data_IF_683376103027
#
_entry.id   IF_683376103027
#
_cell.length_a   1.000
_cell.length_b   1.000
_cell.length_c   1.000
_cell.angle_alpha   90.00
_cell.angle_beta   90.00
_cell.angle_gamma   90.00
#
_symmetry.space_group_name_H-M   'P 1'
#
loop_
_entity.id
_entity.type
_entity.pdbx_description
1 polymer ?
#
# COMPACT_ATOMS: atom_id res chain seq x y z
N UNK A 1 -21.74 18.61 -15.78
CA UNK A 1 -22.91 17.23 -15.71
C UNK A 1 -22.46 17.08 -13.25
N UNK A 2 -23.49 16.23 -13.12
CA UNK A 2 -24.02 16.07 -11.77
C UNK A 2 -23.65 17.73 -11.03
N UNK A 3 -24.26 18.49 -11.66
CA UNK A 3 -25.05 19.74 -11.09
C UNK A 3 -26.41 19.36 -11.50
N UNK A 4 -26.22 20.19 -12.98
CA UNK A 4 -28.07 20.20 -13.35
C UNK A 4 -28.24 19.09 -14.03
N UNK A 5 -27.60 17.65 -14.05
CA UNK A 5 -27.45 16.83 -15.06
C UNK A 5 -27.42 15.73 -13.67
N UNK A 6 -28.06 14.33 -14.30
CA UNK A 6 -28.41 12.84 -13.61
C UNK A 6 -26.29 12.62 -13.28
N UNK A 7 -25.56 11.61 -13.11
CA UNK A 7 -24.73 10.86 -12.97
C UNK A 7 -25.01 9.50 -13.50
N UNK A 8 -23.97 9.00 -13.99
CA UNK A 8 -23.16 8.10 -14.72
C UNK A 8 -23.83 7.67 -16.18
N UNK A 9 -24.76 6.84 -16.30
CA UNK A 9 -25.51 6.99 -17.50
C UNK A 9 -26.74 7.20 -17.66
N UNK A 10 -27.15 7.83 -16.34
CA UNK A 10 -28.24 8.72 -16.10
C UNK A 10 -28.09 10.23 -16.76
N UNK A 11 -27.17 10.49 -17.26
CA UNK A 11 -26.23 11.93 -17.66
C UNK A 11 -27.36 12.56 -18.58
N UNK A 12 -28.14 12.14 -19.19
CA UNK A 12 -29.30 12.59 -19.57
C UNK A 12 -30.27 13.17 -18.94
N UNK A 13 -30.69 12.73 -18.20
CA UNK A 13 -31.74 13.33 -17.24
C UNK A 13 -30.98 15.31 -16.72
N UNK A 14 -31.99 15.84 -16.60
CA UNK A 14 -31.89 17.04 -16.08
C UNK A 14 -32.66 17.74 -14.77
N UNK A 15 -32.41 18.71 -13.79
CA UNK A 15 -33.23 18.89 -13.10
C UNK A 15 -32.30 20.77 -12.75
N UNK A 16 -33.37 21.34 -12.11
CA UNK A 16 -32.98 22.57 -11.30
C UNK A 16 -32.70 22.42 -9.93
N UNK A 17 -32.87 21.74 -9.17
CA UNK A 17 -33.53 21.25 -8.03
C UNK A 17 -31.54 21.04 -6.90
N UNK A 18 -30.98 21.90 -6.94
CA UNK A 18 -29.40 21.48 -6.95
C UNK A 18 -28.89 20.58 -5.59
N UNK A 19 -29.62 21.11 -4.47
CA UNK A 19 -29.20 20.47 -3.48
C UNK A 19 -29.37 19.47 -3.31
N UNK A 20 -31.01 19.13 -3.54
CA UNK A 20 -31.67 17.33 -3.63
C UNK A 20 -30.96 16.59 -4.64
N UNK A 21 -30.64 17.08 -5.34
CA UNK A 21 -29.28 16.19 -6.50
C UNK A 21 -28.50 15.67 -5.48
N UNK A 22 -27.74 16.71 -4.62
CA UNK A 22 -26.81 16.26 -4.21
C UNK A 22 -26.64 14.68 -2.92
N UNK A 23 -27.91 15.85 -2.47
CA UNK A 23 -28.10 14.97 -1.15
C UNK A 23 -28.20 13.69 -2.06
N UNK A 24 -29.14 13.36 -2.81
CA UNK A 24 -29.83 12.12 -3.42
C UNK A 24 -28.31 11.14 -4.11
N UNK A 25 -27.45 11.91 -4.48
CA UNK A 25 -26.23 11.13 -4.60
C UNK A 25 -25.46 10.17 -3.40
N UNK A 26 -25.20 11.00 -2.27
CA UNK A 26 -24.91 10.85 -1.20
C UNK A 26 -25.58 9.48 -0.74
N UNK A 27 -26.93 9.74 -0.82
CA UNK A 27 -27.91 8.73 -0.25
C UNK A 27 -27.77 7.07 -0.82
N UNK A 28 -27.66 7.27 -2.29
CA UNK A 28 -27.31 6.29 -3.28
C UNK A 28 -26.26 5.96 -3.25
N UNK A 29 -25.02 6.17 -2.65
CA UNK A 29 -23.33 5.71 -2.63
C UNK A 29 -23.78 5.56 -0.94
N UNK A 30 -24.28 5.58 -0.23
CA UNK A 30 -24.23 4.90 1.10
C UNK A 30 -24.53 3.46 0.92
N UNK A 31 -24.17 2.62 -0.25
CA UNK A 31 -24.79 1.69 -0.19
C UNK A 31 -23.90 -0.03 -0.10
N UNK A 32 -22.78 0.48 1.13
CA UNK A 32 -21.59 -0.61 1.37
C UNK A 32 -22.03 -1.17 3.11
N UNK A 33 -21.57 -2.56 3.04
CA UNK A 33 -21.54 -3.28 3.79
C UNK A 33 -20.70 -3.51 5.15
N UNK A 34 -21.20 -3.15 6.11
CA UNK A 34 -20.30 -4.01 7.14
C UNK A 34 -20.57 -5.61 7.86
N UNK A 35 -19.37 -6.21 8.20
CA UNK A 35 -19.84 -7.60 8.35
C UNK A 35 -19.85 -7.34 9.70
N UNK A 36 -20.99 -8.22 10.19
CA UNK A 36 -20.92 -8.67 11.80
C UNK A 36 -19.51 -9.72 12.37
N UNK A 37 -18.64 -9.67 13.45
CA UNK A 37 -17.48 -10.16 13.92
C UNK A 37 -18.60 -11.45 13.94
N UNK A 38 -18.46 -12.69 13.16
CA UNK A 38 -18.85 -13.98 13.60
C UNK A 38 -17.81 -14.58 14.39
N UNK A 39 -18.79 -15.59 15.43
CA UNK A 39 -17.93 -16.15 16.51
C UNK A 39 -16.93 -17.48 15.16
N UNK A 40 -17.42 -17.79 14.26
CA UNK A 40 -16.26 -18.20 13.36
C UNK A 40 -15.54 -17.66 12.65
N UNK A 41 -15.58 -16.34 12.14
CA UNK A 41 -14.55 -15.77 11.29
C UNK A 41 -13.54 -14.45 12.23
N UNK A 42 -12.32 -14.40 12.30
CA UNK A 42 -11.23 -13.62 12.56
C UNK A 42 -11.20 -12.53 11.50
N UNK A 43 -11.75 -13.15 10.55
CA UNK A 43 -11.38 -12.10 8.68
C UNK A 43 -12.11 -10.66 8.47
N UNK A 44 -11.63 -9.71 9.26
CA UNK A 44 -11.67 -8.64 8.97
C UNK A 44 -13.16 -8.00 9.56
N UNK A 45 -13.56 -6.96 10.28
CA UNK A 45 -15.11 -6.40 10.28
C UNK A 45 -15.92 -5.71 9.30
N UNK A 46 -15.34 -6.36 8.22
CA UNK A 46 -16.43 -5.46 7.16
C UNK A 46 -15.67 -4.24 6.84
N UNK A 47 -14.92 -3.00 7.86
CA UNK A 47 -15.00 -1.69 7.94
C UNK A 47 -12.92 -1.60 7.57
N UNK A 48 -12.71 -0.30 6.80
CA UNK A 48 -11.53 0.03 6.38
C UNK A 48 -10.87 0.20 7.70
N UNK A 49 -9.92 0.33 7.93
CA UNK A 49 -8.70 0.67 8.82
C UNK A 49 -9.01 2.55 9.00
N UNK A 50 -9.12 3.18 10.41
CA UNK A 50 -9.10 4.46 10.63
C UNK A 50 -8.33 4.74 10.07
N UNK A 51 -7.03 4.61 10.34
CA UNK A 51 -5.97 5.15 9.56
C UNK A 51 -5.64 5.41 8.02
N UNK A 52 -6.41 4.59 7.34
CA UNK A 52 -7.22 4.52 5.97
C UNK A 52 -7.47 5.72 5.63
N UNK A 53 -8.95 5.56 6.46
CA UNK A 53 -9.83 6.84 6.46
C UNK A 53 -8.82 7.85 6.24
N UNK A 54 -8.32 8.07 7.28
CA UNK A 54 -7.82 9.47 7.86
C UNK A 54 -7.04 9.89 6.77
N UNK A 55 -6.68 9.09 6.19
CA UNK A 55 -5.22 9.16 5.08
C UNK A 55 -6.40 9.84 3.94
N UNK A 56 -6.98 8.88 3.34
CA UNK A 56 -8.29 9.66 2.27
C UNK A 56 -8.63 11.08 2.73
N UNK A 57 -9.38 11.29 3.88
CA UNK A 57 -9.66 12.92 4.43
C UNK A 57 -8.29 13.36 3.65
N UNK A 58 -6.95 13.56 4.26
CA UNK A 58 -6.45 14.11 4.05
C UNK A 58 -5.76 14.33 2.64
N UNK A 59 -6.23 13.59 1.83
CA UNK A 59 -5.85 13.29 0.20
C UNK A 59 -6.77 14.32 -0.73
N UNK A 60 -8.34 13.97 0.03
CA UNK A 60 -9.31 14.50 -0.25
C UNK A 60 -8.88 15.72 -0.08
N UNK A 61 -8.63 16.58 1.33
CA UNK A 61 -8.43 17.80 1.42
C UNK A 61 -7.30 18.52 0.29
N UNK A 62 -6.23 17.87 -0.02
CA UNK A 62 -5.58 18.29 -0.66
C UNK A 62 -5.73 18.21 -2.10
N UNK A 63 -6.57 17.36 -2.73
CA UNK A 63 -6.66 17.67 -3.63
C UNK A 63 -7.69 18.50 -4.44
N UNK A 64 -8.67 19.11 -3.55
CA UNK A 64 -9.55 20.51 -3.66
C UNK A 64 -9.06 21.53 -3.25
N UNK A 65 -7.61 21.35 -2.56
CA UNK A 65 -6.60 22.38 -2.46
C UNK A 65 -6.25 23.04 -4.25
N UNK A 66 -6.15 22.33 -4.92
CA UNK A 66 -5.94 22.61 -6.55
C UNK A 66 -7.02 23.66 -6.63
N UNK A 67 -7.77 23.82 -6.41
CA UNK A 67 -9.21 24.95 -6.69
C UNK A 67 -10.20 24.72 -8.05
N UNK A 68 -9.92 23.59 -8.22
CA UNK A 68 -10.85 22.93 -9.34
C UNK A 68 -12.03 22.19 -9.07
N UNK A 69 -12.43 22.11 -7.95
CA UNK A 69 -13.34 21.13 -7.46
C UNK A 69 -14.89 21.81 -7.31
N UNK A 70 -14.92 23.19 -7.26
CA UNK A 70 -15.89 23.92 -6.67
C UNK A 70 -16.88 23.62 -5.87
N UNK A 71 -16.08 23.00 -4.42
CA UNK A 71 -16.15 22.89 -3.23
C UNK A 71 -16.17 23.98 -2.62
N UNK A 72 -17.09 24.41 -1.06
CA UNK A 72 -16.64 25.40 -0.48
C UNK A 72 -15.39 25.02 0.83
N UNK A 73 -14.70 26.18 0.99
CA UNK A 73 -13.47 26.16 2.09
C UNK A 73 -14.23 25.16 3.23
N UNK A 74 -14.92 26.13 3.56
CA UNK A 74 -15.07 25.78 4.96
C UNK A 74 -15.66 24.20 5.03
N UNK A 75 -15.86 23.62 4.21
CA UNK A 75 -15.81 22.11 4.24
C UNK A 75 -14.51 21.71 4.22
N UNK A 76 -13.24 21.71 3.80
CA UNK A 76 -11.98 21.70 3.85
C UNK A 76 -11.86 22.01 5.30
N UNK A 77 -12.10 23.16 5.95
CA UNK A 77 -12.13 23.09 7.27
C UNK A 77 -12.43 22.32 8.27
N UNK A 78 -13.90 22.13 8.00
CA UNK A 78 -14.29 21.10 8.40
C UNK A 78 -13.71 19.40 8.53
N UNK A 79 -13.12 19.27 7.31
CA UNK A 79 -12.50 18.09 7.23
C UNK A 79 -10.88 18.01 7.91
N UNK A 80 -10.35 18.93 7.80
CA UNK A 80 -9.05 19.33 8.55
C UNK A 80 -9.54 19.52 10.44
N UNK A 81 -10.48 19.83 10.93
CA UNK A 81 -11.01 19.70 12.12
C UNK A 81 -11.09 18.33 12.53
N UNK A 82 -11.99 17.70 11.84
CA UNK A 82 -12.49 16.03 12.15
C UNK A 82 -10.94 15.57 12.35
N UNK A 83 -10.00 15.70 11.04
CA UNK A 83 -8.99 15.01 11.40
C UNK A 83 -7.60 15.36 12.66
N UNK A 84 -7.82 16.16 12.82
CA UNK A 84 -7.64 16.70 14.28
C UNK A 84 -7.89 16.60 15.43
N UNK A 85 -9.24 16.39 15.67
CA UNK A 85 -9.75 15.99 16.55
C UNK A 85 -10.12 14.34 16.67
N UNK A 86 -9.36 13.67 15.91
CA UNK A 86 -9.60 12.08 15.68
C UNK A 86 -10.96 11.58 15.53
N UNK A 87 -11.94 12.80 14.64
CA UNK A 87 -13.20 11.93 14.35
C UNK A 87 -13.18 11.71 12.98
N UNK A 88 -13.35 9.99 12.83
CA UNK A 88 -13.00 9.31 11.78
C UNK A 88 -14.26 8.59 11.25
N UNK A 89 -15.12 8.42 10.13
CA UNK A 89 -15.97 8.10 9.60
C UNK A 89 -15.71 6.68 9.70
N UNK A 90 -16.49 5.45 9.97
CA UNK A 90 -16.77 4.00 9.50
C UNK A 90 -17.30 4.01 8.19
N UNK A 91 -16.38 3.40 7.42
CA UNK A 91 -16.44 3.23 6.03
C UNK A 91 -15.83 1.45 5.81
N UNK A 92 -16.90 0.80 5.05
CA UNK A 92 -17.04 -0.56 4.41
C UNK A 92 -15.80 -0.57 3.56
N UNK A 93 -15.24 -1.66 3.75
CA UNK A 93 -14.02 -2.51 2.99
C UNK A 93 -13.77 -3.03 1.72
N UNK A 94 -15.18 -2.57 1.67
CA UNK A 94 -15.92 -3.08 -0.02
C UNK A 94 -16.86 -2.22 -0.43
N UNK A 95 -17.17 -2.14 -1.82
CA UNK A 95 -17.86 -1.57 -2.41
C UNK A 95 -17.35 -0.53 -3.80
N UNK A 96 -16.31 -0.09 -3.65
CA UNK A 96 -15.12 1.05 -4.36
C UNK A 96 -14.70 -0.16 -5.89
N UNK A 97 -14.51 0.36 -6.69
CA UNK A 97 -14.23 -0.38 -8.12
C UNK A 97 -13.23 0.96 -8.30
N UNK A 98 -13.01 2.16 -7.87
CA UNK A 98 -11.65 3.16 -7.92
C UNK A 98 -11.74 3.41 -9.93
N UNK A 99 -12.91 3.21 -10.35
CA UNK A 99 -12.75 3.33 -12.03
C UNK A 99 -13.39 4.93 -12.30
N UNK A 100 -14.63 4.83 -11.55
CA UNK A 100 -16.02 6.00 -11.62
C UNK A 100 -15.18 7.11 -9.71
N UNK A 101 -14.15 6.80 -9.43
CA UNK A 101 -13.82 7.50 -7.86
C UNK A 101 -14.04 6.14 -7.26
N UNK A 102 -13.62 6.40 -5.82
CA UNK A 102 -13.88 5.94 -4.81
C UNK A 102 -15.41 5.91 -4.21
N UNK A 103 -16.13 6.04 -4.81
CA UNK A 103 -17.52 6.76 -4.60
C UNK A 103 -18.81 6.53 -3.56
N UNK A 104 -18.34 4.83 -3.03
CA UNK A 104 -19.00 3.91 -1.79
C UNK A 104 -18.27 4.92 -0.64
N UNK A 105 -17.44 3.98 -0.51
CA UNK A 105 -16.08 4.78 0.95
C UNK A 105 -16.17 6.16 0.95
N UNK A 106 -16.30 7.11 -0.17
CA UNK A 106 -15.85 8.62 -0.03
C UNK A 106 -17.42 9.26 0.30
N UNK A 107 -18.49 8.43 0.49
CA UNK A 107 -19.74 9.12 0.47
C UNK A 107 -19.94 8.65 1.81
N UNK A 108 -19.21 7.39 2.86
CA UNK A 108 -19.50 7.97 4.30
C UNK A 108 -18.32 9.14 4.99
N UNK A 109 -17.83 9.72 4.50
CA UNK A 109 -16.93 11.12 4.83
C UNK A 109 -18.00 12.19 4.30
N UNK A 110 -18.70 12.15 3.11
CA UNK A 110 -19.68 12.83 2.38
C UNK A 110 -20.90 13.13 3.92
N UNK A 111 -21.50 11.69 3.91
CA UNK A 111 -22.72 11.54 5.13
C UNK A 111 -22.42 11.67 6.57
N UNK A 112 -20.93 11.84 6.75
CA UNK A 112 -20.55 12.24 8.27
C UNK A 112 -21.16 13.80 8.19
N UNK A 113 -20.26 14.46 7.39
CA UNK A 113 -20.21 15.86 7.17
C UNK A 113 -21.39 16.54 7.10
N UNK A 114 -22.47 15.52 5.87
CA UNK A 114 -24.40 16.14 6.07
C UNK A 114 -24.71 15.59 7.04
N UNK A 115 -24.20 15.13 8.57
CA UNK A 115 -24.83 14.49 9.68
C UNK A 115 -25.95 13.43 9.26
N UNK A 116 -25.52 12.61 8.48
CA UNK A 116 -26.69 11.05 7.88
C UNK A 116 -26.58 10.33 9.11
N UNK A 117 -27.85 10.17 9.94
CA UNK A 117 -27.58 9.29 11.24
C UNK A 117 -27.46 8.44 11.09
N UNK A 118 -27.74 7.24 9.77
CA UNK A 118 -26.76 5.79 9.43
C UNK A 118 -25.15 6.22 9.65
N UNK A 119 -24.97 6.97 8.88
CA UNK A 119 -23.12 7.38 9.24
C UNK A 119 -22.79 7.44 10.94
N UNK A 120 -21.71 6.27 11.08
CA UNK A 120 -20.66 6.41 12.31
C UNK A 120 -19.48 6.59 11.67
N UNK A 121 -19.09 7.47 13.34
CA UNK A 121 -17.67 7.91 13.32
C UNK A 121 -17.45 7.38 14.80
N UNK A 122 -15.92 7.03 14.60
CA UNK A 122 -14.81 6.79 15.47
C UNK A 122 -14.07 7.69 16.10
N UNK A 123 -13.99 8.28 17.70
CA UNK A 123 -12.61 8.80 18.33
C UNK A 123 -11.91 8.40 18.26
N UNK A 124 -10.73 9.07 18.76
CA UNK A 124 -9.18 8.48 19.41
C UNK A 124 -8.94 7.25 20.17
N UNK A 125 -10.40 7.37 21.17
CA UNK A 125 -10.72 5.88 22.39
C UNK A 125 -11.35 5.46 21.57
N UNK A 126 -11.94 4.89 19.87
CA UNK A 126 -12.54 4.22 19.79
C UNK A 126 -14.12 3.95 20.31
N UNK A 127 -14.33 5.21 20.68
CA UNK A 127 -15.73 5.59 20.94
C UNK A 127 -16.41 5.67 19.75
N UNK A 128 -18.18 4.72 19.37
CA UNK A 128 -18.61 5.04 18.12
C UNK A 128 -19.84 6.26 18.57
N UNK A 129 -19.85 7.04 17.72
CA UNK A 129 -20.69 8.47 17.57
C UNK A 129 -21.87 8.22 16.40
N UNK A 130 -22.86 8.73 16.73
CA UNK A 130 -23.54 8.90 14.85
C UNK A 130 -22.88 10.27 14.51
N UNK A 131 -22.92 10.70 12.87
CA UNK A 131 -22.66 11.69 12.43
C UNK A 131 -23.00 12.70 13.02
N UNK A 132 -24.23 13.18 13.38
CA UNK A 132 -24.52 14.67 14.21
C UNK A 132 -23.83 14.70 15.80
N UNK A 133 -23.38 13.93 16.34
CA UNK A 133 -22.84 13.60 17.80
C UNK A 133 -21.36 14.08 17.39
N UNK A 134 -20.67 13.31 16.45
CA UNK A 134 -19.41 13.51 15.94
C UNK A 134 -19.64 14.87 15.80
N UNK A 135 -19.90 15.62 14.82
CA UNK A 135 -19.97 17.20 14.11
C UNK A 135 -19.96 18.16 15.35
N UNK A 136 -21.18 17.51 16.29
CA UNK A 136 -21.36 18.85 17.35
C UNK A 136 -19.91 18.12 18.51
N UNK A 137 -19.35 17.25 18.91
CA UNK A 137 -18.23 17.33 19.49
C UNK A 137 -17.26 18.35 19.09
N UNK A 138 -17.09 18.30 18.42
CA UNK A 138 -15.88 19.45 17.16
C UNK A 138 -16.37 20.78 16.96
N UNK A 139 -17.70 20.93 17.45
CA UNK A 139 -18.60 22.33 17.31
C UNK A 139 -18.83 22.78 16.02
N UNK A 140 -18.83 21.74 15.11
CA UNK A 140 -19.67 21.83 13.91
C UNK A 140 -21.06 21.46 13.68
N UNK A 141 -21.45 22.00 12.79
CA UNK A 141 -22.74 22.02 12.10
C UNK A 141 -23.05 21.14 10.58
N UNK A 142 -24.24 20.27 10.62
CA UNK A 142 -24.18 19.92 9.19
C UNK A 142 -24.33 20.16 8.01
N UNK A 143 -23.52 19.80 7.34
CA UNK A 143 -24.01 20.33 5.55
C UNK A 143 -24.78 20.36 5.01
N UNK A 144 -25.38 21.90 4.31
CA UNK A 144 -26.26 21.41 3.50
C UNK A 144 -25.71 21.53 2.09
N UNK A 145 -25.53 20.57 1.08
CA UNK A 145 -24.94 20.21 -0.42
C UNK A 145 -25.12 21.50 -0.69
N UNK A 146 -24.11 22.60 -1.56
CA UNK A 146 -24.51 23.12 -2.52
C UNK A 146 -24.38 22.44 -3.67
N UNK A 147 -24.65 22.86 -5.06
CA UNK A 147 -24.15 22.50 -6.40
C UNK A 147 -22.99 22.21 -6.69
N UNK A 148 -22.44 21.09 -7.39
CA UNK A 148 -21.16 20.46 -7.38
C UNK A 148 -20.93 19.57 -5.89
N UNK A 149 -21.24 19.94 -5.01
CA UNK A 149 -20.55 19.63 -4.02
C UNK A 149 -20.50 17.90 -3.42
N UNK A 150 -21.78 17.51 -3.92
CA UNK A 150 -21.92 16.17 -3.29
C UNK A 150 -21.13 15.59 -3.86
N UNK A 151 -20.75 15.80 -5.79
CA UNK A 151 -19.80 15.06 -6.60
C UNK A 151 -18.51 15.34 -5.83
N UNK A 152 -17.93 16.85 -5.92
CA UNK A 152 -16.87 16.78 -5.56
C UNK A 152 -16.34 16.12 -3.89
N UNK A 153 -17.14 16.06 -3.72
CA UNK A 153 -17.31 14.77 -2.40
C UNK A 153 -16.62 13.55 -2.64
N UNK A 154 -17.07 13.27 -3.66
CA UNK A 154 -17.30 11.80 -3.76
C UNK A 154 -16.75 11.14 -5.16
N UNK A 155 -16.22 12.00 -5.67
CA UNK A 155 -15.45 11.91 -7.03
C UNK A 155 -13.75 12.21 -7.01
N UNK A 156 -13.51 11.00 -6.70
CA UNK A 156 -12.03 10.65 -6.62
C UNK A 156 -11.23 9.41 -6.29
N UNK A 157 -9.67 9.66 -6.16
CA UNK A 157 -9.39 8.33 -5.72
C UNK A 157 -8.75 8.05 -4.55
N UNK A 158 -9.33 8.77 -3.37
CA UNK A 158 -8.34 9.17 -1.84
C UNK A 158 -8.24 7.82 -1.73
N UNK A 159 -9.56 7.09 -1.56
CA UNK A 159 -9.08 5.81 -0.98
C UNK A 159 -8.15 4.44 -1.29
N UNK A 160 -7.70 5.14 -2.45
CA UNK A 160 -7.38 3.77 -3.30
C UNK A 160 -5.65 4.35 -3.18
N UNK A 161 -5.45 5.61 -3.46
CA UNK A 161 -4.10 6.20 -3.37
C UNK A 161 -3.94 6.55 -1.71
N UNK A 162 -4.44 6.56 -0.48
CA UNK A 162 -4.16 6.66 0.66
C UNK A 162 -3.67 5.31 1.17
N UNK A 163 -4.28 4.07 0.45
CA UNK A 163 -4.13 2.64 1.09
C UNK A 163 -2.42 2.70 0.41
N UNK A 164 -2.53 2.74 -1.01
CA UNK A 164 -1.64 2.76 -2.05
C UNK A 164 0.09 3.38 -1.10
N UNK A 165 -0.56 4.75 -0.60
CA UNK A 165 0.50 5.31 0.27
C UNK A 165 1.19 4.91 1.16
N UNK A 166 0.70 3.93 2.13
CA UNK A 166 0.67 3.76 3.29
C UNK A 166 1.52 2.01 2.75
N UNK A 167 1.06 1.39 2.00
CA UNK A 167 1.83 0.50 1.73
C UNK A 167 3.30 0.50 0.71
N UNK A 168 3.30 1.54 -0.04
CA UNK A 168 4.33 2.35 -0.63
C UNK A 168 5.40 2.44 0.44
N UNK A 169 5.36 2.96 1.44
CA UNK A 169 5.85 3.35 2.91
C UNK A 169 6.53 2.06 3.13
N UNK A 170 5.89 0.78 3.65
CA UNK A 170 5.89 0.26 4.28
C UNK A 170 7.14 -0.81 3.10
N UNK A 171 6.55 -0.82 2.05
CA UNK A 171 7.67 -1.46 0.66
C UNK A 171 8.65 -1.17 0.82
N UNK A 172 9.35 0.28 0.89
CA UNK A 172 10.36 1.11 0.59
C UNK A 172 10.80 0.49 1.92
N UNK A 173 10.55 0.15 3.46
CA UNK A 173 11.40 0.31 4.30
C UNK A 173 11.78 -1.04 4.44
N UNK A 174 10.56 -2.16 4.01
CA UNK A 174 10.78 -3.60 4.08
C UNK A 174 12.30 -3.63 2.77
N UNK A 175 12.05 -3.15 2.09
CA UNK A 175 13.13 -3.29 0.16
C UNK A 175 14.78 -3.12 1.12
N UNK A 176 14.71 -2.22 1.97
CA UNK A 176 15.87 -1.94 2.55
C UNK A 176 16.50 -2.60 3.33
N UNK A 177 15.66 -3.20 4.39
CA UNK A 177 15.53 -4.14 5.48
C UNK A 177 16.13 -5.11 4.79
N UNK A 178 15.49 -5.94 3.81
CA UNK A 178 15.97 -7.01 2.92
C UNK A 178 17.41 -6.96 2.46
N UNK A 179 17.87 -5.37 1.93
CA UNK A 179 19.18 -5.55 1.28
C UNK A 179 19.92 -5.92 2.67
N UNK A 180 19.78 -4.68 3.58
CA UNK A 180 20.67 -5.14 5.11
C UNK A 180 20.57 -5.82 5.31
N UNK A 181 19.60 -7.42 5.31
CA UNK A 181 19.58 -8.94 5.83
C UNK A 181 19.97 -9.93 5.03
N UNK A 182 20.07 -9.29 3.83
CA UNK A 182 20.94 -9.93 2.48
C UNK A 182 22.65 -9.67 3.05
N UNK A 183 23.37 -8.74 3.65
CA UNK A 183 24.54 -8.50 3.89
C UNK A 183 25.09 -9.22 4.92
N UNK A 184 24.01 -9.39 6.29
CA UNK A 184 23.90 -9.92 7.51
C UNK A 184 24.24 -11.62 7.05
N UNK A 185 23.03 -12.16 5.70
CA UNK A 185 22.83 -14.00 5.42
C UNK A 185 24.73 -13.77 4.86
N UNK A 186 25.21 -13.06 4.51
CA UNK A 186 26.16 -13.08 3.69
C UNK A 186 27.39 -13.45 5.09
N UNK A 187 27.79 -12.88 5.76
CA UNK A 187 28.38 -12.73 7.04
C UNK A 187 28.51 -14.10 8.02
N UNK A 188 26.89 -14.54 8.00
CA UNK A 188 26.90 -15.32 8.99
C UNK A 188 26.90 -17.07 7.93
N UNK A 189 26.78 -16.86 6.77
CA UNK A 189 27.04 -18.40 6.11
C UNK A 189 28.29 -18.25 5.45
N UNK A 190 28.96 -17.20 5.75
CA UNK A 190 30.45 -17.14 5.23
C UNK A 190 30.19 -17.37 4.02
N UNK A 191 29.82 -16.25 3.33
CA UNK A 191 30.08 -15.90 1.78
C UNK A 191 30.49 -15.36 1.04
N UNK A 192 30.79 -14.93 0.01
CA UNK A 192 32.01 -14.38 -0.71
C UNK A 192 31.73 -13.10 -1.34
N UNK A 193 32.14 -12.14 -0.38
CA UNK A 193 31.89 -10.71 -0.64
C UNK A 193 31.85 -10.13 -2.11
N UNK A 194 33.09 -10.75 -2.97
CA UNK A 194 32.71 -10.51 -4.43
C UNK A 194 31.96 -10.59 -4.95
N UNK A 195 30.67 -11.20 -4.70
CA UNK A 195 29.71 -10.90 -5.73
C UNK A 195 29.09 -9.58 -5.43
N UNK A 196 29.45 -8.59 -4.91
CA UNK A 196 28.80 -7.28 -4.59
C UNK A 196 29.78 -6.20 -5.66
N UNK A 197 31.30 -7.09 -5.72
CA UNK A 197 32.23 -6.32 -6.61
C UNK A 197 31.66 -5.09 -7.82
N UNK A 198 31.89 -3.82 -7.62
CA UNK A 198 31.29 -3.21 -8.53
C UNK A 198 31.71 -3.01 -9.93
N UNK A 199 32.44 -3.41 -10.57
CA UNK A 199 32.97 -4.33 -11.65
C UNK A 199 31.86 -4.97 -12.49
N UNK A 200 31.34 -6.03 -11.46
CA UNK A 200 30.58 -6.87 -12.11
C UNK A 200 28.95 -6.08 -12.61
N UNK A 201 28.73 -5.57 -11.35
CA UNK A 201 27.47 -4.44 -11.66
C UNK A 201 28.05 -3.53 -12.53
N UNK A 202 28.46 -2.72 -12.97
CA UNK A 202 28.71 -1.66 -13.72
C UNK A 202 28.83 -2.70 -15.51
N UNK A 203 28.99 -3.60 -15.36
CA UNK A 203 29.12 -4.87 -17.06
C UNK A 203 27.95 -4.78 -16.96
N UNK A 204 26.78 -4.79 -15.96
CA UNK A 204 25.32 -4.75 -16.18
C UNK A 204 24.98 -3.98 -15.25
N UNK A 205 24.85 -2.78 -15.86
CA UNK A 205 24.36 -1.47 -15.49
C UNK A 205 22.84 -1.20 -15.16
N UNK A 206 21.99 -2.04 -14.30
CA UNK A 206 20.76 -1.74 -13.87
C UNK A 206 20.88 -0.70 -12.77
N UNK A 207 20.30 0.18 -12.37
CA UNK A 207 20.38 1.04 -11.39
C UNK A 207 19.73 0.96 -9.89
N UNK A 208 18.86 -0.39 -9.56
CA UNK A 208 18.65 -1.19 -9.02
C UNK A 208 19.91 -1.98 -8.60
N UNK A 209 20.08 -2.55 -9.41
CA UNK A 209 21.23 -3.48 -9.27
C UNK A 209 22.44 -2.89 -8.66
N UNK A 210 22.73 -2.06 -9.27
CA UNK A 210 24.11 -0.84 -9.09
C UNK A 210 24.08 -0.76 -7.40
N UNK A 211 22.93 0.15 -7.49
CA UNK A 211 22.76 0.11 -5.56
C UNK A 211 22.52 -0.49 -4.50
N UNK A 212 21.83 -1.58 -4.80
CA UNK A 212 22.16 -2.55 -4.11
C UNK A 212 23.39 -3.72 -4.13
N UNK A 213 23.78 -3.50 -5.15
CA UNK A 213 25.94 -4.28 -4.92
C UNK A 213 26.17 -2.83 -4.17
N UNK A 214 26.18 -1.95 -3.62
CA UNK A 214 27.43 -0.94 -3.43
C UNK A 214 26.53 -0.91 -2.08
N UNK A 215 25.93 -1.08 -1.46
CA UNK A 215 25.11 -0.80 -0.52
C UNK A 215 25.77 -2.33 0.52
N UNK A 216 25.58 -3.43 -0.04
CA UNK A 216 26.54 -4.80 0.41
C UNK A 216 27.60 -4.50 0.20
N UNK A 217 28.10 -4.18 -0.73
CA UNK A 217 29.69 -4.03 -0.97
C UNK A 217 30.19 -2.98 0.44
N UNK A 218 29.22 -1.75 0.85
CA UNK A 218 29.82 -1.10 1.89
C UNK A 218 29.49 -1.78 3.13
N UNK A 219 28.50 -2.54 3.48
CA UNK A 219 27.87 -3.37 4.49
C UNK A 219 29.29 -4.26 4.56
N UNK A 220 29.41 -4.78 3.70
CA UNK A 220 30.49 -5.66 3.63
C UNK A 220 31.84 -5.97 3.92
N UNK A 221 32.24 -4.88 3.78
CA UNK A 221 33.57 -4.03 3.58
C UNK A 221 34.19 -3.67 4.78
N UNK A 222 35.62 -4.67 5.17
CA UNK A 222 36.08 -5.19 6.56
C UNK A 222 35.07 -5.70 7.74
N UNK A 223 33.99 -6.51 7.25
CA UNK A 223 33.28 -7.24 8.37
C UNK A 223 34.65 -8.29 9.03
N UNK A 224 34.28 -8.21 10.39
CA UNK A 224 35.05 -9.53 10.93
C UNK A 224 34.92 -10.62 10.64
N UNK A 225 33.47 -11.08 10.23
CA UNK A 225 32.48 -11.81 10.00
C UNK A 225 33.62 -13.02 8.24
N UNK A 226 34.16 -11.63 6.99
CA UNK A 226 34.52 -11.67 5.97
C UNK A 226 35.95 -12.28 6.49
N UNK A 227 36.58 -11.82 7.52
CA UNK A 227 37.71 -12.53 7.38
C UNK A 227 37.93 -13.78 7.97
N UNK A 228 36.49 -14.60 8.96
CA UNK A 228 36.30 -15.74 9.47
C UNK A 228 36.03 -16.71 7.82
N UNK A 229 35.78 -15.97 7.01
CA UNK A 229 34.67 -17.10 5.87
C UNK A 229 36.09 -17.24 4.71
N UNK A 230 37.02 -16.24 5.01
CA UNK A 230 38.54 -16.14 3.68
C UNK A 230 39.30 -17.30 4.79
N UNK A 231 39.18 -17.21 5.92
CA UNK A 231 39.97 -18.31 6.82
C UNK A 231 39.60 -19.52 6.48
N UNK A 232 37.96 -19.86 6.60
CA UNK A 232 37.30 -21.25 6.39
C UNK A 232 37.36 -21.31 4.94
N UNK A 233 37.34 -20.95 3.69
CA UNK A 233 37.80 -21.38 2.41
C UNK A 233 39.17 -21.53 2.23
N UNK A 234 40.27 -20.69 2.82
CA UNK A 234 41.22 -21.05 2.65
C UNK A 234 42.05 -22.94 2.89
N UNK A 235 41.34 -23.10 4.24
CA UNK A 235 41.24 -24.73 4.77
C UNK A 235 40.41 -25.83 3.74
N UNK A 236 41.21 -26.92 3.82
CA UNK A 236 40.36 -27.84 2.39
C UNK A 236 39.82 -27.22 1.22
N UNK A 237 40.48 -26.04 0.75
CA UNK A 237 40.08 -24.91 -0.39
C UNK A 237 39.53 -26.09 -1.50
N UNK A 238 39.79 -26.97 -1.79
CA UNK A 238 39.42 -28.00 -2.88
C UNK A 238 38.33 -28.78 -2.80
N UNK A 239 38.23 -28.96 -1.29
CA UNK A 239 36.68 -29.48 -0.93
C UNK A 239 35.59 -28.80 -0.83
N UNK A 240 35.85 -27.79 -0.75
CA UNK A 240 34.99 -26.39 -0.58
C UNK A 240 34.05 -26.06 -2.18
N UNK A 241 33.01 -25.52 -2.05
CA UNK A 241 32.53 -24.61 -2.92
C UNK A 241 33.51 -23.86 -3.54
N UNK A 242 33.36 -23.38 -4.39
CA UNK A 242 34.41 -22.32 -4.87
C UNK A 242 32.72 -21.26 -5.19
N UNK A 243 32.12 -21.39 -4.96
CA UNK A 243 31.13 -20.41 -5.29
C UNK A 243 29.77 -20.70 -4.19
N UNK A 244 29.15 -19.47 -4.09
CA UNK A 244 28.10 -19.28 -2.89
C UNK A 244 26.71 -19.75 -4.17
N UNK A 245 25.50 -20.39 -3.26
CA UNK A 245 24.52 -20.24 -4.21
C UNK A 245 23.62 -18.95 -4.46
N UNK A 246 22.69 -19.18 -5.40
CA UNK A 246 21.89 -17.78 -5.90
C UNK A 246 21.62 -17.39 -5.10
N UNK A 247 20.75 -17.51 -4.01
CA UNK A 247 20.00 -16.79 -2.68
C UNK A 247 21.21 -15.28 -2.11
N UNK A 248 22.49 -15.76 -2.45
CA UNK A 248 23.30 -15.13 -1.72
C UNK A 248 23.89 -14.19 -3.17
N UNK A 249 24.45 -14.92 -4.22
CA UNK A 249 25.17 -14.69 -5.11
C UNK A 249 24.71 -13.98 -6.28
N UNK A 250 23.24 -14.14 -6.00
CA UNK A 250 22.45 -13.32 -7.30
C UNK A 250 21.98 -11.76 -7.03
N UNK A 251 21.71 -11.82 -5.72
CA UNK A 251 21.04 -11.39 -4.62
C UNK A 251 20.57 -9.70 -5.37
N UNK A 252 21.66 -8.83 -5.70
CA UNK A 252 21.77 -7.84 -6.26
C UNK A 252 21.16 -7.60 -7.36
N UNK A 253 21.15 -8.81 -8.48
CA UNK A 253 20.62 -8.83 -9.53
C UNK A 253 19.14 -9.64 -9.57
N UNK A 254 19.04 -10.03 -8.35
CA UNK A 254 17.51 -10.25 -7.86
C UNK A 254 16.74 -8.47 -7.30
N UNK A 255 17.24 -8.45 -6.39
CA UNK A 255 16.85 -6.99 -5.99
C UNK A 255 16.51 -6.18 -6.96
N UNK A 256 17.08 -5.40 -7.68
CA UNK A 256 17.82 -4.63 -8.95
C UNK A 256 15.79 -4.25 -9.38
N UNK A 257 15.52 -5.19 -9.87
CA UNK A 257 14.21 -5.00 -10.41
C UNK A 257 13.21 -4.58 -9.32
N UNK A 258 13.21 -5.04 -8.57
CA UNK A 258 12.69 -5.05 -7.35
C UNK A 258 12.69 -3.49 -6.82
N UNK A 259 13.61 -3.10 -6.52
CA UNK A 259 14.11 -1.89 -6.51
C UNK A 259 13.42 -0.66 -7.08
N UNK A 260 13.46 -0.88 -8.37
CA UNK A 260 13.24 0.27 -9.71
C UNK A 260 11.83 0.07 -9.79
N UNK A 261 10.70 -0.98 -9.44
CA UNK A 261 9.42 -1.27 -9.21
C UNK A 261 8.81 -0.71 -8.62
N UNK A 262 9.71 -0.86 -7.27
CA UNK A 262 8.94 0.67 -5.86
C UNK A 262 9.26 1.46 -6.02
N UNK A 263 10.42 2.02 -6.41
CA UNK A 263 10.70 3.19 -6.86
C UNK A 263 9.82 4.34 -7.49
N UNK A 264 9.45 3.31 -8.86
CA UNK A 264 8.59 3.91 -9.99
C UNK A 264 7.17 4.32 -9.64
N UNK A 265 6.63 3.13 -8.92
CA UNK A 265 5.13 3.37 -7.75
C UNK A 265 5.35 4.05 -7.27
N UNK A 266 6.20 4.25 -6.67
CA UNK A 266 6.89 5.65 -5.47
C UNK A 266 6.52 6.85 -6.01
N UNK A 267 7.34 7.36 -7.27
CA UNK A 267 6.95 8.65 -7.68
C UNK A 267 5.36 8.61 -8.52
N UNK A 268 4.89 7.74 -9.09
CA UNK A 268 3.49 7.32 -9.77
C UNK A 268 2.11 7.90 -8.90
N UNK A 269 2.43 6.92 -7.41
CA UNK A 269 1.37 7.31 -6.63
C UNK A 269 1.71 8.78 -5.97
N UNK A 270 2.68 9.19 -5.70
CA UNK A 270 3.00 10.61 -5.57
C UNK A 270 2.62 11.89 -6.49
N UNK A 271 2.41 11.39 -7.40
CA UNK A 271 1.59 12.72 -8.52
C UNK A 271 0.26 11.95 -8.08
N UNK A 272 -0.33 11.27 -7.98
CA UNK A 272 -1.94 11.22 -7.83
C UNK A 272 -2.50 11.50 -6.12
N UNK A 273 -1.22 11.91 -5.19
CA UNK A 273 -1.63 12.16 -4.24
C UNK A 273 -1.79 13.53 -4.10
N UNK A 274 -1.33 14.07 -5.47
CA UNK A 274 -1.20 15.58 -5.94
C UNK A 274 -1.91 16.21 -7.16
N UNK A 275 -2.58 14.87 -7.24
CA UNK A 275 -3.42 15.22 -8.53
C UNK A 275 -5.17 15.95 -8.26
N UNK A 276 -5.90 16.49 -9.08
CA UNK A 276 -7.41 17.07 -8.31
C UNK A 276 -7.88 15.92 -9.78
N UNK A 277 -7.90 14.94 -8.88
CA UNK A 277 -9.23 13.50 -9.11
C UNK A 277 -10.22 14.05 -8.78
N UNK A 278 -11.28 14.56 -9.59
CA UNK A 278 -12.55 15.20 -9.91
C UNK A 278 -12.68 15.24 -11.05
N UNK A 279 -14.30 15.54 -11.40
CA UNK A 279 -14.96 15.22 -12.36
C UNK A 279 -16.10 16.34 -12.32
N UNK A 280 -16.43 17.29 -13.21
CA UNK A 280 -15.92 17.97 -13.90
C UNK A 280 -14.90 19.31 -13.24
N UNK A 281 -13.66 19.04 -14.25
CA UNK A 281 -12.71 20.37 -13.68
C UNK A 281 -13.43 21.62 -14.02
N UNK A 282 -13.21 22.43 -13.14
CA UNK A 282 -13.69 23.80 -13.18
C UNK A 282 -12.65 25.01 -13.51
N UNK A 283 -12.24 25.18 -14.50
CA UNK A 283 -11.36 26.03 -14.98
C UNK A 283 -12.66 27.07 -14.78
N UNK A 284 -12.30 28.29 -13.63
CA UNK A 284 -12.81 29.13 -13.60
C UNK A 284 -12.06 30.90 -14.19
N UNK A 285 -11.04 30.06 -14.93
CA UNK A 285 -10.02 31.69 -15.40
C UNK A 285 -10.55 31.66 -16.99
N UNK A 286 -11.32 30.52 -17.24
CA UNK A 286 -12.19 30.42 -19.16
C UNK A 286 -13.42 30.17 -18.92
N UNK A 287 -14.17 30.39 -17.83
CA UNK A 287 -15.64 30.11 -17.89
C UNK A 287 -16.15 28.68 -18.27
N UNK A 288 -15.43 27.63 -18.05
CA UNK A 288 -15.51 26.26 -18.30
C UNK A 288 -15.57 25.54 -17.34
N UNK A 289 -16.36 24.26 -17.18
CA UNK A 289 -16.64 23.34 -16.55
C UNK A 289 -16.11 21.96 -17.60
N UNK A 290 -14.53 21.18 -17.38
CA UNK A 290 -13.92 20.38 -18.50
C UNK A 290 -14.41 19.26 -18.20
N UNK A 291 -15.50 18.65 -18.77
CA UNK A 291 -15.37 16.92 -18.26
C UNK A 291 -14.82 15.85 -18.94
N UNK A 292 -14.26 15.05 -18.22
CA UNK A 292 -13.21 13.98 -17.82
C UNK A 292 -13.09 12.80 -17.30
N UNK A 293 -12.13 12.47 -16.75
CA UNK A 293 -12.25 11.37 -16.23
C UNK A 293 -10.97 11.27 -14.36
N UNK A 294 -10.76 12.25 -14.61
CA UNK A 294 -9.66 12.17 -13.37
C UNK A 294 -9.85 11.27 -12.24
N UNK A 295 -11.08 10.99 -12.03
CA UNK A 295 -11.57 10.14 -11.38
C UNK A 295 -10.61 8.57 -11.36
N UNK A 296 -10.55 8.17 -12.53
CA UNK A 296 -10.06 6.99 -12.96
C UNK A 296 -8.93 6.36 -12.19
N UNK A 297 -8.76 5.87 -11.33
CA UNK A 297 -7.17 5.01 -10.25
C UNK A 297 -6.65 3.77 -11.23
N UNK A 298 -6.16 3.90 -12.51
CA UNK A 298 -5.23 3.17 -13.08
C UNK A 298 -4.46 3.36 -12.70
N UNK A 299 -3.83 4.10 -12.74
CA UNK A 299 -2.08 4.44 -12.38
C UNK A 299 -2.11 3.80 -10.76
N UNK A 300 -2.80 3.71 -10.07
CA UNK A 300 -2.86 3.31 -8.35
C UNK A 300 -3.09 1.85 -9.07
N UNK A 301 -4.14 1.37 -9.64
CA UNK A 301 -3.89 -0.02 -9.90
C UNK A 301 -3.41 -0.97 -10.33
N UNK A 302 -2.53 -0.31 -11.50
CA UNK A 302 -1.43 -1.13 -12.42
C UNK A 302 -0.36 -1.03 -11.19
N UNK A 303 0.32 -0.14 -10.92
CA UNK A 303 1.40 0.29 -10.02
C UNK A 303 1.50 -0.99 -8.88
N UNK A 304 0.36 -1.08 -8.09
CA UNK A 304 -0.15 -1.49 -6.95
C UNK A 304 0.10 -3.29 -7.23
N UNK A 305 -0.09 -3.71 -8.54
CA UNK A 305 -0.20 -5.16 -8.64
C UNK A 305 1.27 -5.47 -8.98
N UNK A 306 2.26 -4.13 -9.69
CA UNK A 306 3.56 -4.45 -9.80
C UNK A 306 4.00 -4.48 -8.84
N UNK A 307 3.78 -3.38 -7.64
CA UNK A 307 4.40 -3.29 -6.22
C UNK A 307 4.20 -4.98 -6.28
N UNK A 308 2.81 -6.16 -5.52
CA UNK A 308 2.68 -6.72 -5.37
C UNK A 308 3.51 -7.84 -6.03
N UNK A 309 3.79 -8.34 -6.99
CA UNK A 309 4.60 -8.81 -7.74
C UNK A 309 5.92 -8.69 -6.90
N UNK A 310 6.26 -7.37 -6.75
CA UNK A 310 7.58 -6.85 -6.76
C UNK A 310 8.15 -7.62 -4.56
N UNK A 311 7.38 -7.49 -4.26
CA UNK A 311 7.60 -8.03 -2.91
C UNK A 311 7.24 -9.38 -2.60
N UNK A 312 6.49 -10.01 -3.45
CA UNK A 312 6.93 -11.86 -3.73
C UNK A 312 8.09 -12.27 -4.00
N UNK A 313 8.32 -11.62 -4.63
CA UNK A 313 9.86 -11.43 -5.34
C UNK A 313 10.54 -11.46 -3.59
N UNK A 314 10.84 -9.98 -3.31
CA UNK A 314 11.35 -9.92 -2.02
C UNK A 314 11.35 -11.31 -0.75
N UNK A 315 10.21 -11.90 -0.72
CA UNK A 315 9.61 -12.95 0.08
C UNK A 315 10.08 -14.14 -0.37
N UNK A 316 10.16 -14.63 -1.94
CA UNK A 316 10.93 -15.65 -2.69
C UNK A 316 12.61 -15.59 -2.19
N UNK A 317 12.91 -14.20 -2.33
CA UNK A 317 14.69 -14.38 -1.97
C UNK A 317 14.67 -14.55 -0.16
N UNK A 318 14.37 -14.00 0.56
CA UNK A 318 14.31 -14.30 1.99
C UNK A 318 13.83 -16.01 2.34
N UNK A 319 13.29 -16.33 1.71
CA UNK A 319 12.76 -17.76 2.10
C UNK A 319 13.71 -18.59 1.49
N UNK A 320 14.23 -18.45 0.28
CA UNK A 320 15.61 -18.94 -0.51
C UNK A 320 16.86 -19.19 0.38
N UNK A 321 17.42 -17.71 0.99
CA UNK A 321 18.25 -17.72 2.29
C UNK A 321 17.86 -18.41 3.48
N UNK A 322 16.91 -17.94 3.96
CA UNK A 322 16.52 -18.69 5.34
C UNK A 322 16.01 -20.29 5.25
N UNK A 323 15.92 -20.87 4.10
CA UNK A 323 16.23 -22.53 3.67
C UNK A 323 17.35 -23.21 3.50
N UNK A 324 18.58 -21.68 2.93
CA UNK A 324 20.06 -22.18 2.71
C UNK A 324 20.21 -22.52 4.21
N UNK A 325 20.32 -21.59 4.86
CA UNK A 325 20.79 -21.31 6.58
C UNK A 325 20.15 -22.18 7.35
N UNK A 326 19.10 -23.11 7.11
CA UNK A 326 18.56 -23.92 7.74
C UNK A 326 19.40 -25.39 7.85
N UNK A 327 20.02 -25.31 6.61
CA UNK A 327 20.56 -26.90 5.87
C UNK A 327 21.83 -27.08 5.75
N UNK A 328 22.26 -27.56 6.55
CA UNK A 328 23.59 -27.88 7.42
C UNK A 328 24.62 -27.82 5.94
N UNK A 329 24.54 -28.65 4.80
CA UNK A 329 25.25 -28.76 3.68
C UNK A 329 24.63 -27.57 2.94
N UNK A 330 24.21 -26.78 3.07
CA UNK A 330 24.49 -25.45 2.87
C UNK A 330 24.87 -24.02 3.43
N UNK A 331 24.88 -24.08 5.15
CA UNK A 331 25.33 -23.35 5.75
C UNK A 331 27.13 -23.54 6.24
N UNK A 332 27.73 -23.82 5.57
CA UNK A 332 29.30 -23.59 5.61
C UNK A 332 29.57 -23.99 6.97
N UNK A 333 28.87 -25.20 7.98
CA UNK A 333 29.49 -26.09 9.63
C UNK A 333 28.34 -25.06 10.37
N UNK A 334 27.37 -24.34 9.96
CA UNK A 334 26.42 -23.85 11.11
C UNK A 334 25.54 -25.15 11.16
N UNK A 335 24.82 -25.36 12.58
CA UNK A 335 24.40 -26.81 12.95
C UNK A 335 22.76 -26.77 12.24
N UNK A 336 22.58 -27.65 11.42
CA UNK A 336 21.34 -28.57 10.76
C UNK A 336 20.10 -27.38 11.51
N UNK A 337 19.03 -27.13 10.94
CA UNK A 337 18.10 -26.45 12.13
C UNK A 337 18.63 -25.09 12.77
N UNK A 338 19.69 -24.75 12.68
CA UNK A 338 20.77 -23.72 13.71
C UNK A 338 20.23 -24.83 15.40
N UNK A 339 20.15 -25.77 15.23
CA UNK A 339 20.09 -26.29 16.79
C UNK A 339 21.38 -25.76 17.65
N UNK A 340 21.30 -25.92 18.78
CA UNK A 340 22.56 -25.20 19.47
C UNK A 340 22.99 -26.36 20.96
N UNK A 341 21.85 -26.85 21.14
CA UNK A 341 22.33 -28.31 21.99
C UNK A 341 23.25 -28.92 22.07
N UNK A 342 23.54 -29.57 22.90
CA UNK A 342 24.66 -31.05 22.29
C UNK A 342 23.80 -32.32 21.70
N UNK A 343 22.85 -32.44 22.70
CA UNK A 343 21.66 -33.37 22.41
C UNK A 343 20.82 -33.04 21.58
N UNK A 344 20.79 -33.19 20.07
CA UNK A 344 20.51 -33.01 18.71
C UNK A 344 19.24 -34.04 18.39
N UNK A 345 18.94 -34.93 19.99
CA UNK A 345 17.71 -36.13 19.99
C UNK A 345 16.76 -35.04 20.14
N UNK A 346 17.07 -33.87 20.85
CA UNK A 346 16.09 -32.89 21.82
C UNK A 346 16.20 -31.79 21.25
N UNK A 347 16.78 -31.48 20.22
CA UNK A 347 16.98 -29.81 20.03
C UNK A 347 16.45 -29.61 18.40
N UNK A 348 15.77 -29.29 18.37
CA UNK A 348 15.24 -29.15 16.89
C UNK A 348 15.41 -27.79 16.01
N UNK A 349 15.47 -26.91 16.50
CA UNK A 349 15.97 -25.30 16.70
C UNK A 349 14.96 -24.63 15.96
N UNK A 350 15.09 -23.96 14.82
CA UNK A 350 14.15 -23.08 13.97
C UNK A 350 13.53 -23.81 13.14
N UNK A 351 13.38 -25.46 13.30
CA UNK A 351 12.58 -25.98 11.99
C UNK A 351 11.10 -26.07 12.11
N UNK A 352 10.60 -25.22 13.15
CA UNK A 352 8.87 -25.04 13.34
C UNK A 352 8.64 -23.53 12.03
N UNK A 353 10.08 -22.44 12.27
CA UNK A 353 9.79 -21.37 11.89
C UNK A 353 10.15 -21.75 10.51
N UNK A 354 10.60 -22.86 10.09
CA UNK A 354 11.02 -22.94 8.17
C UNK A 354 9.80 -23.32 7.48
N UNK A 355 9.17 -24.60 8.23
CA UNK A 355 7.97 -24.64 7.92
C UNK A 355 7.01 -23.35 7.68
N UNK A 356 7.00 -22.75 8.69
CA UNK A 356 6.15 -21.49 8.73
C UNK A 356 6.65 -20.51 7.27
N UNK A 357 8.22 -20.76 7.08
CA UNK A 357 8.57 -19.36 5.95
C UNK A 357 7.82 -20.41 4.46
N UNK A 358 7.92 -21.74 4.90
CA UNK A 358 6.82 -22.21 3.47
C UNK A 358 5.80 -21.60 3.22
N UNK A 359 5.21 -21.75 4.32
CA UNK A 359 3.62 -21.46 4.16
C UNK A 359 3.02 -19.76 4.22
N UNK A 360 4.04 -18.87 4.81
CA UNK A 360 4.30 -17.63 4.40
C UNK A 360 4.87 -17.30 2.92
N UNK A 361 5.66 -17.91 2.07
CA UNK A 361 6.25 -17.53 0.82
C UNK A 361 5.21 -17.81 -0.11
N UNK A 362 4.38 -19.54 0.23
CA UNK A 362 3.42 -20.06 -0.54
C UNK A 362 2.12 -19.11 -0.79
N UNK A 363 1.35 -18.58 0.02
CA UNK A 363 0.53 -17.57 0.21
C UNK A 363 0.93 -16.01 -0.55
N UNK A 364 1.89 -15.48 -0.08
CA UNK A 364 2.54 -14.40 -0.48
C UNK A 364 2.71 -14.84 -2.18
N UNK A 365 3.14 -15.85 -2.74
CA UNK A 365 3.10 -15.92 -4.29
C UNK A 365 1.87 -15.99 -4.82
N UNK A 366 0.80 -16.63 -4.09
CA UNK A 366 -0.50 -16.29 -4.41
C UNK A 366 -0.83 -14.89 -4.77
N UNK A 367 -0.70 -14.34 -3.37
CA UNK A 367 -1.58 -12.96 -3.75
C UNK A 367 -0.66 -12.15 -4.42
N UNK A 368 0.48 -12.36 -4.92
CA UNK A 368 0.57 -11.48 -6.38
C UNK A 368 0.14 -11.57 -7.59
N UNK A 369 -0.65 -12.72 -7.60
CA UNK A 369 -1.46 -12.22 -9.25
C UNK A 369 -2.38 -11.18 -8.86
N UNK A 370 -2.38 -10.85 -10.20
CA UNK A 370 -3.13 -9.13 -10.68
C UNK A 370 -4.65 -8.79 -10.31
N UNK A 371 -4.91 -7.57 -9.58
CA UNK A 371 -6.62 -7.80 -9.81
C UNK A 371 -7.32 -6.92 -11.02
N UNK A 372 -6.19 -5.92 -11.97
CA UNK A 372 -6.46 -5.14 -13.20
C UNK A 372 -6.87 -6.04 -13.78
N UNK A 373 -6.69 -7.47 -14.11
CA UNK A 373 -6.98 -8.27 -15.07
C UNK A 373 -8.63 -8.96 -14.91
N UNK A 374 -9.36 -8.43 -13.92
CA UNK A 374 -10.54 -8.78 -13.36
C UNK A 374 -11.63 -7.98 -13.20
N UNK A 375 -11.44 -6.75 -14.12
CA UNK A 375 -12.12 -5.67 -14.38
C UNK A 375 -12.90 -6.14 -15.18
N UNK A 376 -14.81 -5.71 -14.87
CA UNK A 376 -16.18 -5.66 -15.25
C UNK A 376 -16.73 -4.83 -15.60
N UNK A 377 -17.50 -4.79 -16.80
CA UNK A 377 -18.22 -3.87 -17.26
C UNK A 377 -19.38 -3.43 -16.06
N UNK A 378 -18.62 -2.47 -15.16
CA UNK A 378 -20.02 -1.70 -14.41
C UNK A 378 -20.36 -0.21 -14.55
N UNK A 379 -21.82 -0.16 -14.19
CA UNK A 379 -22.49 0.95 -14.33
C UNK A 379 -23.25 1.18 -15.26
N UNK A 380 -24.32 0.26 -15.69
CA UNK A 380 -24.63 0.29 -17.08
C UNK A 380 -24.20 0.97 -18.49
#
# INVERSE_FOLDING_TARGET
>A
YGVTTGFGACSSKRTNQLSLLQESLIRCLLAGAFMRPSSASTSSTGELATSTTRCAMLLRINSFMRGCSGIRWEVLEALKELLNHHITPKCPLRGSVSASGDLVPLAYIAGLLIGRPTVKARTADHQELTAPQALAKVGLKPFKLQAKEGLALVNGTSFATALASTVIYDAKVVLLFVEILTGMFCEVVFGREEFAHPLIHRMKPHPGQIESAALLEWLLNDSPFMELSREYYSTDKLKKPRQDRYALRSSPQWLGPLVQIIREATATIQVEINSANDNPIIDHLHDKALHGANFQGSAIGFYMDNVRIALAGLGKLMFAQFTELMIEFYSNGLPGNLSLGPDLGVDYGYKGVDIAMASYCSELQYLANPVTTHVQSAEQ
#
